data_IF_287952145458
#
_entry.id   IF_287952145458
#
_cell.length_a   1.000
_cell.length_b   1.000
_cell.length_c   1.000
_cell.angle_alpha   90.00
_cell.angle_beta   90.00
_cell.angle_gamma   90.00
#
_symmetry.space_group_name_H-M   'P 1'
#
loop_
_entity.id
_entity.type
_entity.pdbx_description
1 polymer ?
#
# COMPACT_ATOMS: atom_id res chain seq x y z
N UNK A 1 9.60 10.66 -13.05
CA UNK A 1 8.00 10.18 -13.22
C UNK A 1 7.97 8.52 -14.06
N UNK A 2 7.19 8.44 -13.45
CA UNK A 2 7.04 6.87 -13.82
C UNK A 2 5.45 6.38 -14.59
N UNK A 3 5.83 6.58 -15.84
CA UNK A 3 4.54 6.36 -16.51
C UNK A 3 3.83 4.68 -16.36
N UNK A 4 2.75 4.63 -15.87
CA UNK A 4 1.94 3.38 -15.89
C UNK A 4 0.93 3.26 -16.10
N UNK A 5 0.34 2.32 -17.19
CA UNK A 5 -1.51 2.01 -17.54
C UNK A 5 -1.50 1.75 -16.40
N UNK A 6 -2.60 2.85 -16.22
CA UNK A 6 -3.39 2.73 -15.04
C UNK A 6 -4.24 1.91 -16.08
N UNK A 7 -4.52 0.31 -15.15
CA UNK A 7 -5.45 -0.83 -15.52
C UNK A 7 -6.71 -0.85 -14.30
N UNK A 8 -7.15 0.76 -13.72
CA UNK A 8 -8.45 0.90 -13.36
C UNK A 8 -8.10 0.88 -11.26
N UNK A 9 -7.29 0.23 -10.95
CA UNK A 9 -6.91 -0.11 -9.71
C UNK A 9 -5.71 0.91 -8.99
N UNK A 10 -6.16 1.13 -7.96
CA UNK A 10 -5.11 2.14 -6.89
C UNK A 10 -4.41 1.49 -6.64
N UNK A 11 -3.00 1.45 -6.08
CA UNK A 11 -1.51 1.04 -6.31
C UNK A 11 -1.35 1.72 -4.61
N UNK A 12 -1.37 0.67 -3.60
CA UNK A 12 -1.12 1.36 -2.36
C UNK A 12 0.48 2.47 -2.27
N UNK A 13 0.61 2.84 -1.83
CA UNK A 13 2.10 3.88 -1.96
C UNK A 13 2.16 4.80 -2.95
N UNK A 14 1.30 5.08 -3.89
CA UNK A 14 0.97 5.78 -5.18
C UNK A 14 -0.35 6.43 -5.06
N UNK A 15 -0.56 7.72 -5.50
CA UNK A 15 -1.93 8.56 -5.88
C UNK A 15 -1.26 9.09 -7.06
N UNK A 16 -2.40 9.08 -7.92
CA UNK A 16 -2.49 10.16 -8.64
C UNK A 16 -1.57 11.53 -9.24
N UNK A 17 -0.71 11.12 -10.44
CA UNK A 17 0.44 12.68 -9.87
C UNK A 17 -0.81 13.59 -10.46
N UNK A 18 0.40 15.22 -10.58
CA UNK A 18 -0.40 16.46 -10.49
C UNK A 18 0.33 17.40 -11.39
N UNK A 19 -0.12 18.18 -12.35
CA UNK A 19 0.41 19.34 -12.61
C UNK A 19 0.94 20.18 -12.22
N UNK A 20 1.45 21.52 -12.73
CA UNK A 20 2.14 22.66 -11.91
C UNK A 20 0.94 23.63 -11.20
N UNK A 21 -0.29 23.11 -11.79
CA UNK A 21 -1.88 23.88 -11.10
C UNK A 21 -2.30 23.27 -10.05
N UNK A 22 -1.70 22.03 -9.82
CA UNK A 22 -2.35 21.13 -9.26
C UNK A 22 -3.65 20.26 -9.48
N UNK A 23 -3.67 20.16 -10.71
CA UNK A 23 -4.69 19.15 -11.50
C UNK A 23 -3.90 17.75 -11.89
N UNK A 24 -4.81 17.09 -11.60
CA UNK A 24 -4.91 15.26 -12.04
C UNK A 24 -4.85 14.97 -13.53
N UNK A 25 -2.73 14.84 -13.44
CA UNK A 25 -2.64 14.86 -14.69
C UNK A 25 -2.60 12.70 -15.24
N UNK A 26 -3.14 12.62 -16.24
CA UNK A 26 -4.00 11.56 -16.49
C UNK A 26 -2.69 10.66 -17.06
N UNK A 27 -2.39 9.09 -16.29
CA UNK A 27 -1.37 8.48 -16.64
C UNK A 27 -0.22 8.15 -15.77
N UNK A 28 -0.17 9.33 -14.83
CA UNK A 28 0.97 9.49 -13.97
C UNK A 28 0.56 9.45 -12.47
N UNK A 29 1.51 8.97 -11.77
CA UNK A 29 1.54 8.46 -10.49
C UNK A 29 2.55 9.49 -9.66
N UNK A 30 2.52 9.80 -8.62
CA UNK A 30 3.21 10.16 -7.31
C UNK A 30 2.99 9.70 -6.31
N UNK A 31 4.34 9.19 -5.47
CA UNK A 31 4.47 8.63 -4.09
C UNK A 31 3.30 9.53 -3.17
N UNK A 32 2.57 8.64 -2.82
CA UNK A 32 1.94 9.15 -1.21
C UNK A 32 3.25 8.42 -0.35
N UNK A 33 3.75 9.70 0.17
CA UNK A 33 4.77 9.40 1.11
C UNK A 33 4.18 8.39 2.83
N UNK A 34 3.32 8.42 2.81
CA UNK A 34 2.14 8.11 3.91
C UNK A 34 2.36 6.40 3.69
N UNK A 35 1.32 6.23 2.78
CA UNK A 35 1.26 5.10 2.78
C UNK A 35 2.54 3.96 1.71
N UNK A 36 4.02 5.08 1.56
CA UNK A 36 5.27 4.35 0.94
C UNK A 36 5.71 3.83 1.97
N UNK A 37 5.98 4.93 3.60
CA UNK A 37 6.33 4.48 4.58
C UNK A 37 5.94 3.12 5.14
N UNK A 38 4.59 3.26 5.29
CA UNK A 38 4.39 1.33 5.34
C UNK A 38 4.51 0.73 4.77
N UNK A 39 4.83 0.55 3.58
CA UNK A 39 5.64 -0.11 2.32
C UNK A 39 7.28 -0.73 2.75
N UNK A 40 7.86 0.58 2.71
CA UNK A 40 9.10 0.44 3.43
C UNK A 40 9.31 -0.54 4.59
N UNK A 41 8.41 0.20 5.80
CA UNK A 41 8.79 -0.30 6.85
C UNK A 41 8.08 -1.93 6.93
N UNK A 42 7.15 -2.72 5.97
CA UNK A 42 6.55 -3.80 5.61
C UNK A 42 7.92 -4.94 5.13
N UNK A 43 8.77 -3.80 4.50
CA UNK A 43 9.95 -5.11 3.76
C UNK A 43 11.04 -4.69 5.22
N UNK A 44 11.61 -3.86 5.46
CA UNK A 44 12.38 -3.74 6.36
C UNK A 44 12.40 -5.10 7.28
N UNK A 45 10.74 -4.43 8.04
CA UNK A 45 10.71 -5.74 9.08
C UNK A 45 10.41 -7.17 8.59
N UNK A 46 9.79 -7.64 7.49
CA UNK A 46 10.49 -8.82 7.00
C UNK A 46 11.63 -9.06 6.82
N UNK A 47 12.74 -8.58 6.07
CA UNK A 47 13.92 -8.93 5.82
C UNK A 47 15.06 -8.91 6.77
N UNK A 48 14.29 -8.73 7.87
CA UNK A 48 14.68 -8.49 9.63
C UNK A 48 14.37 -9.67 10.09
N UNK A 49 13.52 -10.89 9.08
CA UNK A 49 12.84 -12.25 9.90
C UNK A 49 11.69 -11.91 10.71
N UNK A 50 11.16 -10.50 10.60
CA UNK A 50 9.18 -10.52 11.62
C UNK A 50 8.29 -11.55 10.66
N UNK A 51 7.58 -12.38 11.13
CA UNK A 51 6.72 -13.33 10.37
C UNK A 51 5.30 -12.14 9.38
N UNK A 52 4.85 -12.35 8.51
CA UNK A 52 3.81 -11.57 8.06
C UNK A 52 2.87 -11.40 8.33
N UNK A 53 2.53 -12.54 9.56
CA UNK A 53 0.98 -12.58 10.80
C UNK A 53 1.65 -11.78 11.40
N UNK A 54 3.04 -11.66 11.77
CA UNK A 54 3.23 -10.87 13.35
C UNK A 54 3.46 -8.68 11.76
N UNK A 55 3.95 -8.51 11.57
CA UNK A 55 3.24 -7.22 10.65
C UNK A 55 2.28 -7.09 10.50
N UNK A 56 1.18 -8.12 10.26
CA UNK A 56 -0.13 -7.62 9.88
C UNK A 56 -0.80 -7.48 11.26
N UNK A 57 -0.18 -8.24 12.55
CA UNK A 57 -1.02 -7.81 13.90
C UNK A 57 -0.97 -6.43 14.44
N UNK A 58 0.98 -6.00 14.08
CA UNK A 58 1.44 -5.15 14.54
C UNK A 58 0.43 -3.81 13.60
N UNK A 59 0.68 -3.46 12.45
CA UNK A 59 -0.32 -2.68 11.10
C UNK A 59 -1.85 -2.70 12.15
N UNK A 60 -2.36 -4.02 12.47
CA UNK A 60 -3.59 -3.55 13.00
C UNK A 60 -4.00 -2.47 13.97
N UNK A 61 -2.59 -3.07 14.85
CA UNK A 61 -2.61 -2.37 16.95
C UNK A 61 -1.87 -0.78 16.43
N UNK A 62 -1.34 -0.87 15.22
CA UNK A 62 -0.89 0.56 15.45
C UNK A 62 -2.77 1.16 13.89
N UNK A 63 -3.32 0.89 13.95
CA UNK A 63 -4.61 1.31 13.37
C UNK A 63 -4.51 1.63 11.84
N UNK A 64 -3.43 0.95 10.90
CA UNK A 64 -2.92 1.23 9.53
C UNK A 64 -4.41 0.54 9.39
N UNK A 65 -4.46 1.54 8.34
CA UNK A 65 -5.96 0.92 7.64
C UNK A 65 -5.14 0.09 6.19
N UNK A 66 -5.59 -1.07 5.92
CA UNK A 66 -5.02 -1.94 4.69
C UNK A 66 -5.32 -1.49 3.42
N UNK A 67 -4.66 -1.78 2.21
CA UNK A 67 -4.98 -1.31 1.29
C UNK A 67 -5.92 -2.25 0.56
N UNK A 68 -6.78 -3.38 0.74
CA UNK A 68 -8.22 -3.86 0.97
C UNK A 68 -9.51 -2.16 0.95
N UNK A 69 -8.93 -1.44 1.74
CA UNK A 69 -10.12 0.06 1.71
C UNK A 69 -9.79 0.32 0.62
N UNK A 70 -11.33 0.41 0.39
CA UNK A 70 -11.51 1.78 -0.49
C UNK A 70 -13.22 1.82 -1.07
N UNK A 71 -13.74 2.72 -1.68
CA UNK A 71 -14.89 3.23 -1.59
C UNK A 71 -15.75 2.38 -2.43
N UNK A 72 -15.28 1.36 -3.25
CA UNK A 72 -15.80 0.17 -3.94
C UNK A 72 -15.92 -0.91 -3.87
N UNK A 73 -15.07 -1.57 -2.10
CA UNK A 73 -15.03 -2.83 -1.88
C UNK A 73 -15.50 -2.60 -0.59
N UNK A 74 -16.31 -3.12 0.02
CA UNK A 74 -16.81 -3.84 1.92
C UNK A 74 -15.84 -4.48 2.13
N UNK A 75 -14.42 -3.98 2.90
CA UNK A 75 -13.60 -4.54 3.65
C UNK A 75 -13.61 -4.16 4.78
N UNK A 76 -13.20 -5.60 6.08
CA UNK A 76 -13.14 -4.70 7.27
C UNK A 76 -11.61 -3.60 7.39
N UNK A 77 -11.15 -3.46 6.48
CA UNK A 77 -10.04 -2.74 6.72
C UNK A 77 -8.87 -3.31 7.52
N UNK A 78 -9.01 -4.17 7.99
CA UNK A 78 -7.82 -4.51 8.67
C UNK A 78 -6.68 -5.45 7.81
N UNK A 79 -5.37 -5.55 8.28
CA UNK A 79 -4.79 -6.49 7.24
C UNK A 79 -4.95 -8.15 7.63
N UNK A 80 -4.97 -8.15 6.47
CA UNK A 80 -5.03 -10.01 6.40
C UNK A 80 -3.69 -11.04 7.15
N UNK A 81 -4.16 -11.48 8.27
CA UNK A 81 -2.71 -12.58 8.79
C UNK A 81 -3.09 -14.30 8.67
N UNK A 82 -2.51 -13.41 6.99
CA UNK A 82 -2.34 -14.99 6.22
C UNK A 82 -0.86 -15.43 6.23
N UNK A 83 -0.81 -16.51 6.00
CA UNK A 83 0.74 -18.16 6.59
C UNK A 83 1.41 -18.14 4.99
N UNK A 84 1.55 -17.26 4.14
CA UNK A 84 2.16 -17.20 2.95
C UNK A 84 3.10 -17.33 2.74
N UNK A 85 3.62 -18.94 3.40
CA UNK A 85 5.20 -19.38 3.52
C UNK A 85 6.15 -19.65 2.00
N UNK A 86 5.41 -19.05 1.08
CA UNK A 86 5.83 -18.76 -0.19
C UNK A 86 7.48 -17.83 -0.02
N UNK A 87 8.70 -18.32 0.24
CA UNK A 87 9.48 -18.05 0.27
C UNK A 87 10.34 -19.16 -1.63
N UNK A 88 10.78 -18.02 -1.95
CA UNK A 88 11.11 -18.99 -3.44
C UNK A 88 12.59 -19.70 -3.28
#
# INVERSE_FOLDING_TARGET
>A
MLKVLSGGGRIYGYRPGTDERGAPEKGTLAIDEIEAAVVRSIFHDYAAGISPIKLASRLNEERIASPSVGPKRKSSGHWKQNNDQRQP
#
